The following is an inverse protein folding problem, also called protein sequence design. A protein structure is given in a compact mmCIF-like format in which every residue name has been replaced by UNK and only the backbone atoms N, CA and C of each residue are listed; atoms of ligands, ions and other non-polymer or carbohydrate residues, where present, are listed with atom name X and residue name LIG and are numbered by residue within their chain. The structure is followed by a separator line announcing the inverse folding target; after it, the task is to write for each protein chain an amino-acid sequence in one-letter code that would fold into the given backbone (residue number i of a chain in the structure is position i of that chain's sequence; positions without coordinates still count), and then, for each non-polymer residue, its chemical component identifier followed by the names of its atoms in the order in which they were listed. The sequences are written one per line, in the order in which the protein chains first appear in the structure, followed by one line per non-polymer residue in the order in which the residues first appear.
data_IF_890734279241
#
_entry.id   IF_890734279241
#
_cell.length_a   1.000
_cell.length_b   1.000
_cell.length_c   1.000
_cell.angle_alpha   90.00
_cell.angle_beta   90.00
_cell.angle_gamma   90.00
#
_symmetry.space_group_name_H-M   'P 1'
#
loop_
_entity.id
_entity.type
_entity.pdbx_description
1 polymer ?
#
# COMPACT_ATOMS: atom_id res chain seq x y z
N UNK A 1 -28.60 -2.74 11.02
CA UNK A 1 -28.90 -4.03 10.30
C UNK A 1 -29.68 -4.41 10.49
N UNK A 2 -30.54 -4.57 8.34
CA UNK A 2 -31.68 -5.37 8.44
C UNK A 2 -31.59 -6.89 7.87
N UNK A 3 -32.02 -7.70 8.65
CA UNK A 3 -32.57 -8.97 8.13
C UNK A 3 -33.38 -9.88 6.89
N UNK A 4 -33.55 -9.89 5.98
CA UNK A 4 -34.64 -10.59 5.16
C UNK A 4 -35.44 -11.42 5.62
N UNK A 5 -36.91 -10.45 5.44
CA UNK A 5 -37.61 -11.42 6.02
C UNK A 5 -37.85 -13.31 6.34
N UNK A 6 -37.30 -13.86 5.38
CA UNK A 6 -37.03 -15.07 4.72
C UNK A 6 -36.41 -15.79 5.88
N UNK A 7 -35.24 -15.19 6.14
CA UNK A 7 -34.48 -15.71 7.87
C UNK A 7 -34.83 -15.24 8.91
N UNK A 8 -36.13 -14.94 9.10
CA UNK A 8 -36.92 -14.91 10.54
C UNK A 8 -37.22 -16.45 11.12
N UNK A 9 -36.91 -15.76 12.55
CA UNK A 9 -36.57 -17.52 13.47
C UNK A 9 -37.79 -17.85 13.65
N UNK A 10 -39.57 -18.06 12.91
CA UNK A 10 -40.54 -18.56 12.82
C UNK A 10 -40.99 -19.00 11.42
N UNK A 11 -40.24 -19.41 10.98
CA UNK A 11 -40.70 -20.13 9.58
C UNK A 11 -40.86 -21.66 9.45
N UNK A 12 -40.39 -22.06 11.21
CA UNK A 12 -41.07 -23.70 10.66
C UNK A 12 -41.81 -23.81 12.50
N UNK A 13 -43.17 -23.45 12.31
CA UNK A 13 -44.32 -23.21 13.28
C UNK A 13 -45.76 -23.05 12.83
N UNK A 14 -46.46 -22.82 11.90
CA UNK A 14 -47.59 -22.60 12.11
C UNK A 14 -48.28 -23.70 12.16
N UNK A 15 -48.37 -24.13 13.09
CA UNK A 15 -49.63 -24.96 13.79
C UNK A 15 -51.02 -24.71 13.28
N UNK A 16 -51.77 -25.27 12.59
CA UNK A 16 -53.06 -24.50 12.44
C UNK A 16 -54.24 -24.74 13.83
N UNK A 17 -54.69 -23.19 14.18
CA UNK A 17 -55.68 -23.66 15.17
C UNK A 17 -57.21 -23.39 14.62
N UNK A 18 -57.71 -24.04 14.71
CA UNK A 18 -58.96 -24.40 14.62
C UNK A 18 -59.82 -23.47 14.52
N UNK A 19 -60.56 -22.33 13.96
CA UNK A 19 -61.67 -21.79 13.40
C UNK A 19 -63.11 -21.74 14.63
N UNK A 20 -63.79 -21.31 15.29
CA UNK A 20 -64.91 -20.82 15.63
C UNK A 20 -65.66 -19.99 15.35
N UNK A 21 -65.88 -19.31 14.65
CA UNK A 21 -66.87 -18.38 14.29
C UNK A 21 -66.21 -16.68 14.20
N UNK A 22 -66.63 -16.34 12.84
CA UNK A 22 -66.84 -15.51 12.15
C UNK A 22 -66.27 -14.81 11.28
N UNK A 23 -66.92 -14.63 10.20
CA UNK A 23 -66.40 -13.75 8.99
C UNK A 23 -65.03 -13.87 8.27
N UNK A 24 -64.71 -14.15 7.81
CA UNK A 24 -64.21 -15.20 6.21
C UNK A 24 -64.14 -13.90 5.27
N UNK A 25 -63.02 -12.75 5.88
CA UNK A 25 -62.06 -11.87 5.29
C UNK A 25 -60.76 -12.64 4.56
N UNK A 26 -61.25 -13.42 3.36
CA UNK A 26 -60.17 -13.36 2.67
C UNK A 26 -59.40 -12.13 1.84
N UNK A 27 -58.21 -11.98 2.71
CA UNK A 27 -57.08 -10.94 1.73
C UNK A 27 -55.94 -11.69 1.44
N UNK A 28 -56.32 -12.56 -0.14
CA UNK A 28 -55.69 -12.53 -0.57
C UNK A 28 -54.12 -11.68 -0.79
N UNK A 29 -53.35 -11.43 0.28
CA UNK A 29 -52.07 -10.88 0.14
C UNK A 29 -51.19 -11.75 0.05
N UNK A 30 -50.01 -11.64 -1.21
CA UNK A 30 -48.32 -12.36 -1.54
C UNK A 30 -47.72 -12.13 -0.28
N UNK A 31 -47.37 -12.55 0.35
CA UNK A 31 -46.62 -12.50 1.43
C UNK A 31 -45.27 -12.67 1.14
N UNK A 32 -44.71 -11.69 0.40
CA UNK A 32 -43.21 -11.88 1.06
C UNK A 32 -43.00 -10.28 0.20
N UNK A 33 -42.02 -9.41 0.85
CA UNK A 33 -41.05 -9.44 0.63
C UNK A 33 -40.33 -7.66 1.21
N UNK A 34 -39.49 -7.83 2.43
CA UNK A 34 -38.83 -6.67 3.54
C UNK A 34 -37.91 -7.39 4.27
N UNK A 35 -37.26 -6.07 4.71
CA UNK A 35 -36.53 -6.59 5.98
C UNK A 35 -37.17 -6.88 7.47
N UNK A 36 -36.37 -7.12 8.15
CA UNK A 36 -36.81 -6.65 10.00
C UNK A 36 -35.34 -6.03 10.18
N UNK A 37 -35.66 -4.80 11.14
CA UNK A 37 -34.63 -4.69 12.07
C UNK A 37 -34.18 -5.48 13.25
N UNK A 38 -32.80 -5.60 13.09
CA UNK A 38 -31.78 -6.52 13.84
C UNK A 38 -31.80 -5.82 15.27
N UNK A 39 -30.91 -4.85 15.02
CA UNK A 39 -30.77 -3.71 16.08
C UNK A 39 -31.54 -2.48 16.16
N UNK A 40 -32.29 -2.50 15.73
CA UNK A 40 -33.46 -0.96 15.96
C UNK A 40 -34.75 -1.59 15.55
N UNK A 41 -35.33 -0.26 16.17
CA UNK A 41 -36.92 -0.15 16.46
C UNK A 41 -37.34 1.20 15.27
N UNK A 42 -38.05 0.70 13.92
CA UNK A 42 -38.99 1.50 13.19
C UNK A 42 -39.84 2.26 14.08
N UNK A 43 -40.38 1.87 15.17
CA UNK A 43 -41.32 2.95 15.82
C UNK A 43 -39.96 3.96 16.59
N UNK A 44 -39.32 3.47 17.16
CA UNK A 44 -38.32 4.72 17.89
C UNK A 44 -37.15 4.54 17.27
N UNK A 45 -36.58 5.87 16.22
CA UNK A 45 -35.24 5.82 15.67
C UNK A 45 -34.43 7.15 16.08
N UNK A 46 -34.14 7.30 17.35
CA UNK A 46 -33.20 8.71 17.69
C UNK A 46 -32.08 8.73 16.25
N UNK A 47 -32.16 10.19 16.44
CA UNK A 47 -30.68 10.82 15.83
C UNK A 47 -29.70 10.25 16.24
N UNK A 48 -28.30 9.40 15.06
CA UNK A 48 -27.14 9.15 15.76
C UNK A 48 -26.18 10.02 16.79
N UNK A 49 -26.62 11.56 16.64
CA UNK A 49 -25.88 12.67 17.52
C UNK A 49 -26.90 12.46 18.78
N UNK A 50 -27.63 11.94 18.82
CA UNK A 50 -28.54 11.83 20.60
C UNK A 50 -28.63 9.87 21.38
N UNK A 51 -27.98 9.03 20.78
CA UNK A 51 -27.70 8.46 21.04
C UNK A 51 -25.87 8.42 21.83
N UNK A 52 -26.27 7.23 23.22
CA UNK A 52 -25.00 7.28 23.93
C UNK A 52 -23.45 6.64 22.84
N UNK A 53 -22.32 6.87 22.96
CA UNK A 53 -21.56 6.51 22.15
C UNK A 53 -21.29 4.70 22.25
N UNK A 54 -21.53 4.21 21.24
CA UNK A 54 -21.86 2.99 20.73
C UNK A 54 -20.13 2.51 20.17
N UNK A 55 -19.03 2.06 20.37
CA UNK A 55 -18.00 1.51 19.62
C UNK A 55 -18.61 0.01 18.67
N UNK A 56 -17.88 0.57 17.11
CA UNK A 56 -17.72 -0.22 16.29
C UNK A 56 -16.57 -1.13 16.26
N UNK A 57 -16.48 -2.57 16.37
CA UNK A 57 -15.49 -3.25 15.98
C UNK A 57 -15.14 -3.18 14.81
N UNK A 58 -13.62 -2.68 13.94
CA UNK A 58 -13.19 -2.57 12.66
C UNK A 58 -12.46 -3.41 12.59
N UNK A 59 -11.96 -4.60 13.58
CA UNK A 59 -10.66 -5.65 13.49
C UNK A 59 -10.44 -5.61 14.43
N UNK A 60 -9.74 -6.77 14.86
CA UNK A 60 -9.10 -7.39 15.77
C UNK A 60 -7.78 -8.31 15.90
N UNK A 61 -6.48 -7.82 16.74
CA UNK A 61 -5.37 -8.63 16.94
C UNK A 61 -5.98 -9.69 18.43
N UNK A 62 -5.63 -10.77 17.64
CA UNK A 62 -5.45 -12.08 18.64
C UNK A 62 -4.30 -12.93 19.15
N UNK A 63 -3.84 -12.53 20.66
CA UNK A 63 -2.92 -13.21 20.74
C UNK A 63 -3.46 -14.79 21.66
N UNK A 64 -3.19 -15.77 21.68
CA UNK A 64 -3.77 -17.02 22.66
C UNK A 64 -2.62 -18.03 22.29
N UNK A 65 -3.00 -18.73 23.67
CA UNK A 65 -1.99 -20.10 23.42
C UNK A 65 -3.26 -21.34 22.43
N UNK A 66 -2.17 -22.16 22.37
CA UNK A 66 -3.27 -23.08 21.28
C UNK A 66 -4.29 -24.20 22.14
N UNK A 67 -3.68 -24.38 23.07
CA UNK A 67 -5.12 -25.29 24.20
C UNK A 67 -5.98 -24.31 24.43
N UNK A 68 -6.14 -22.98 24.82
CA UNK A 68 -7.03 -22.67 25.29
C UNK A 68 -7.71 -22.01 23.60
N UNK A 69 -7.19 -22.36 22.79
CA UNK A 69 -7.98 -21.86 21.63
C UNK A 69 -9.00 -23.59 20.69
N UNK A 70 -8.23 -24.35 21.38
CA UNK A 70 -8.93 -25.94 20.92
C UNK A 70 -9.84 -26.23 22.22
N UNK A 71 -9.77 -25.73 23.38
CA UNK A 71 -10.90 -25.45 24.48
C UNK A 71 -12.10 -24.88 24.16
N UNK A 72 -11.47 -23.15 23.97
CA UNK A 72 -12.57 -22.16 23.44
C UNK A 72 -13.49 -22.60 22.15
N UNK A 73 -12.89 -22.91 21.24
CA UNK A 73 -13.22 -23.04 20.23
C UNK A 73 -13.78 -22.06 19.23
N UNK A 74 -13.83 -20.99 19.89
CA UNK A 74 -13.72 -19.75 18.77
C UNK A 74 -12.83 -18.66 19.26
N UNK A 75 -12.33 -17.20 18.96
CA UNK A 75 -11.77 -16.43 18.67
C UNK A 75 -11.81 -15.17 19.86
N UNK A 76 -12.01 -15.68 20.50
CA UNK A 76 -13.01 -14.38 21.65
C UNK A 76 -13.23 -15.25 23.29
N UNK A 77 -11.84 -15.11 23.78
CA UNK A 77 -12.05 -15.54 25.11
C UNK A 77 -10.85 -15.28 25.75
N UNK A 78 -10.30 -15.13 27.16
CA UNK A 78 -9.95 -14.65 28.12
C UNK A 78 -10.28 -12.99 28.08
N UNK A 79 -8.88 -12.26 27.91
CA UNK A 79 -9.16 -10.76 28.05
C UNK A 79 -9.07 -10.28 26.75
N UNK A 80 -10.43 -9.27 26.85
CA UNK A 80 -10.50 -8.22 25.51
C UNK A 80 -10.35 -6.64 26.18
N UNK A 81 -9.55 -5.97 25.44
CA UNK A 81 -9.23 -4.52 25.31
C UNK A 81 -10.01 -4.18 24.40
N UNK A 82 -10.46 -2.96 24.65
CA UNK A 82 -10.83 -2.05 23.39
C UNK A 82 -9.66 -0.82 22.87
N UNK A 83 -9.63 -0.78 22.05
CA UNK A 83 -8.65 0.45 21.12
C UNK A 83 -9.09 1.26 20.61
N UNK A 84 -9.57 2.29 20.52
CA UNK A 84 -9.79 3.71 20.06
C UNK A 84 -9.18 3.47 18.32
N UNK A 85 -9.70 3.56 17.33
CA UNK A 85 -9.10 4.16 16.07
C UNK A 85 -9.64 5.21 15.65
N UNK A 86 -9.01 5.69 14.51
CA UNK A 86 -9.59 7.31 14.20
C UNK A 86 -11.02 6.75 13.58
N UNK A 87 -12.11 7.50 13.19
CA UNK A 87 -13.18 7.03 12.75
C UNK A 87 -13.11 7.37 10.93
N UNK A 88 -11.92 8.25 10.86
CA UNK A 88 -12.34 8.62 9.77
C UNK A 88 -11.16 7.52 8.84
N UNK A 89 -10.96 6.46 9.77
CA UNK A 89 -10.36 4.69 8.67
C UNK A 89 -11.20 4.21 9.01
N UNK A 90 -12.32 4.27 9.51
CA UNK A 90 -13.00 2.88 10.17
C UNK A 90 -13.55 2.27 8.54
N UNK A 91 -12.58 1.06 8.61
CA UNK A 91 -13.20 0.71 7.31
C UNK A 91 -12.43 -1.20 7.42
N UNK A 92 -13.56 -2.18 8.01
CA UNK A 92 -13.71 -3.27 7.81
C UNK A 92 -13.10 -4.34 6.61
N UNK A 93 -12.20 -5.08 6.64
CA UNK A 93 -11.73 -5.92 5.60
C UNK A 93 -11.82 -7.58 5.52
N UNK A 94 -13.25 -7.74 4.91
CA UNK A 94 -13.24 -9.38 5.22
C UNK A 94 -13.42 -9.91 3.90
N UNK A 95 -13.80 -9.04 2.59
CA UNK A 95 -13.80 -9.45 1.31
C UNK A 95 -12.20 -9.04 0.22
N UNK A 96 -12.04 -9.32 -0.84
CA UNK A 96 -10.98 -8.62 -1.68
C UNK A 96 -11.65 -7.69 -1.86
N UNK A 97 -12.82 -6.73 -2.16
CA UNK A 97 -13.23 -5.79 -2.41
C UNK A 97 -13.13 -4.48 -1.32
N UNK A 98 -13.15 -4.95 -0.23
CA UNK A 98 -12.87 -4.06 0.62
C UNK A 98 -11.45 -3.44 1.52
N UNK A 99 -10.80 -4.86 0.97
CA UNK A 99 -9.40 -4.67 0.57
C UNK A 99 -9.05 -3.46 -0.52
N UNK A 100 -9.45 -3.52 -1.85
CA UNK A 100 -9.49 -3.08 -2.96
C UNK A 100 -10.17 -1.22 -2.66
N UNK A 101 -10.86 -0.94 -1.71
CA UNK A 101 -11.39 0.07 -1.35
C UNK A 101 -10.42 0.86 -0.29
N UNK A 102 -9.94 -0.34 0.59
CA UNK A 102 -8.69 0.11 1.82
C UNK A 102 -7.75 0.90 1.11
N UNK A 103 -6.85 0.43 -0.33
CA UNK A 103 -5.85 0.71 -0.93
C UNK A 103 -6.08 1.75 -1.15
N UNK A 104 -7.66 1.91 -2.37
CA UNK A 104 -7.88 3.38 -2.72
C UNK A 104 -8.09 4.19 -2.07
N UNK A 105 -8.67 4.56 -0.91
CA UNK A 105 -8.67 5.26 0.53
C UNK A 105 -7.34 5.79 1.35
N UNK A 106 -6.47 4.81 1.82
CA UNK A 106 -5.21 5.12 2.13
C UNK A 106 -4.54 6.31 2.18
N UNK A 107 -4.01 6.61 0.30
CA UNK A 107 -3.22 7.56 0.52
C UNK A 107 -3.74 8.85 1.01
N UNK A 108 -5.38 8.96 0.59
CA UNK A 108 -6.38 10.40 1.18
C UNK A 108 -6.07 10.72 2.68
N UNK A 109 -5.90 9.55 3.49
CA UNK A 109 -5.81 9.30 5.05
C UNK A 109 -4.36 9.54 5.18
N UNK A 110 -3.16 8.50 4.64
CA UNK A 110 -2.39 8.83 4.80
C UNK A 110 -1.25 9.93 4.17
N UNK A 111 -1.57 10.93 3.13
CA UNK A 111 -0.66 11.98 2.49
C UNK A 111 -0.72 12.69 3.72
N UNK A 112 -0.63 13.14 4.72
CA UNK A 112 0.13 13.84 5.88
C UNK A 112 0.36 13.19 7.34
N UNK A 113 0.61 12.19 7.22
CA UNK A 113 1.02 10.85 8.04
C UNK A 113 2.47 11.27 8.40
N UNK A 114 3.10 11.45 9.78
CA UNK A 114 4.44 11.53 9.53
C UNK A 114 4.86 9.98 9.67
N UNK A 115 6.31 9.98 8.69
CA UNK A 115 6.35 8.31 8.13
C UNK A 115 5.60 7.96 6.54
N UNK A 116 5.19 8.87 6.04
CA UNK A 116 4.41 8.71 4.67
C UNK A 116 5.49 8.40 3.27
N UNK A 117 6.64 9.42 3.62
CA UNK A 117 7.54 9.10 3.11
C UNK A 117 9.01 9.02 3.92
N UNK A 118 9.97 8.44 3.44
CA UNK A 118 11.35 8.29 3.68
C UNK A 118 11.80 10.30 4.09
N UNK A 119 12.92 9.67 5.12
CA UNK A 119 13.47 10.74 5.86
C UNK A 119 14.98 10.83 6.14
N UNK A 120 16.33 11.15 6.01
CA UNK A 120 17.42 10.87 6.19
C UNK A 120 17.34 9.78 7.35
N UNK A 121 16.67 9.92 8.30
CA UNK A 121 16.56 8.85 9.38
C UNK A 121 16.51 7.14 8.85
N UNK A 122 15.67 7.29 7.92
CA UNK A 122 15.32 5.74 7.66
C UNK A 122 15.73 4.96 6.79
N UNK A 123 17.13 5.97 6.38
CA UNK A 123 17.70 5.06 5.24
C UNK A 123 19.23 5.24 5.24
N UNK A 124 20.02 4.41 4.89
CA UNK A 124 21.50 4.40 4.82
C UNK A 124 22.02 4.05 3.27
N UNK A 125 21.18 4.22 2.44
CA UNK A 125 21.36 3.29 1.19
C UNK A 125 20.14 3.62 0.29
N UNK A 126 20.45 3.99 -1.09
CA UNK A 126 19.94 4.47 -2.09
C UNK A 126 20.15 3.75 -3.46
N UNK A 127 19.34 2.95 -3.68
CA UNK A 127 19.23 1.91 -4.92
C UNK A 127 18.82 2.03 -5.58
N UNK A 128 18.98 2.40 -7.40
CA UNK A 128 18.35 3.18 -8.65
C UNK A 128 18.42 2.31 -9.52
N UNK A 129 16.78 1.59 -10.16
CA UNK A 129 16.88 0.95 -11.10
C UNK A 129 17.10 2.26 -12.61
N UNK A 130 17.22 1.99 -14.02
CA UNK A 130 17.97 2.78 -14.75
C UNK A 130 16.80 2.96 -15.82
N UNK A 131 16.41 2.31 -16.75
CA UNK A 131 15.50 2.69 -17.30
C UNK A 131 14.55 2.36 -17.15
N UNK A 132 13.63 3.74 -17.73
CA UNK A 132 12.19 3.72 -17.09
C UNK A 132 12.07 4.36 -15.98
N UNK A 133 13.00 4.43 -14.58
CA UNK A 133 13.10 4.76 -13.82
C UNK A 133 14.27 6.42 -13.89
N UNK A 134 15.26 6.62 -14.18
CA UNK A 134 16.39 7.66 -14.49
C UNK A 134 16.09 8.23 -15.84
N UNK A 135 15.56 7.57 -16.88
CA UNK A 135 15.35 7.50 -18.19
C UNK A 135 13.17 7.33 -18.61
N UNK A 136 13.00 7.92 -19.08
CA UNK A 136 11.45 7.83 -19.65
C UNK A 136 11.26 6.68 -20.48
N UNK A 137 12.08 5.55 -20.24
CA UNK A 137 12.01 4.39 -20.62
C UNK A 137 11.95 3.88 -22.35
N UNK A 138 12.40 4.91 -23.19
CA UNK A 138 12.39 5.07 -24.23
C UNK A 138 14.34 4.99 -25.15
N UNK A 139 14.03 4.16 -25.75
CA UNK A 139 15.77 3.76 -26.61
C UNK A 139 15.41 4.44 -28.13
N UNK A 140 16.61 5.91 -28.26
CA UNK A 140 16.46 6.18 -29.57
C UNK A 140 17.99 5.17 -30.02
N UNK A 141 17.29 4.70 -31.35
CA UNK A 141 18.31 3.96 -32.02
C UNK A 141 18.87 4.51 -33.12
N UNK A 142 20.14 4.84 -33.62
CA UNK A 142 20.01 5.03 -35.05
C UNK A 142 20.39 4.02 -35.91
N UNK A 143 20.48 4.52 -37.25
CA UNK A 143 20.69 3.56 -38.36
C UNK A 143 21.74 2.44 -38.70
N UNK A 144 22.91 2.47 -37.39
CA UNK A 144 23.86 1.48 -36.95
C UNK A 144 23.65 0.23 -36.02
N UNK A 145 22.32 0.86 -35.37
CA UNK A 145 21.81 -0.17 -34.15
C UNK A 145 22.68 0.52 -33.07
N UNK A 146 23.09 2.06 -32.75
CA UNK A 146 23.46 2.60 -31.50
C UNK A 146 22.35 3.12 -30.79
N UNK A 147 22.62 2.26 -29.35
CA UNK A 147 21.20 2.83 -28.42
C UNK A 147 21.39 4.11 -27.81
N UNK A 148 20.81 5.59 -27.64
CA UNK A 148 20.93 6.40 -26.94
C UNK A 148 19.71 6.61 -26.31
N UNK A 149 19.81 7.20 -24.62
CA UNK A 149 18.87 7.49 -23.86
C UNK A 149 18.94 8.77 -23.44
N UNK A 150 18.05 9.38 -22.89
CA UNK A 150 17.68 10.72 -22.25
C UNK A 150 17.93 10.53 -20.70
N UNK A 151 18.21 11.25 -19.93
CA UNK A 151 18.39 11.43 -18.74
C UNK A 151 18.65 12.71 -17.74
N UNK A 152 17.70 13.57 -17.06
CA UNK A 152 17.23 14.12 -16.29
C UNK A 152 18.67 14.97 -15.81
N UNK A 153 19.05 16.05 -15.55
CA UNK A 153 19.97 16.78 -15.00
C UNK A 153 19.10 17.07 -13.62
N UNK A 154 18.28 17.46 -12.94
CA UNK A 154 17.65 17.47 -12.38
C UNK A 154 18.12 16.34 -10.93
N UNK A 155 17.67 15.14 -11.83
CA UNK A 155 17.87 13.84 -11.08
C UNK A 155 19.59 13.74 -10.76
N UNK A 156 20.35 14.12 -11.83
CA UNK A 156 21.93 14.02 -11.35
C UNK A 156 22.22 14.90 -10.54
N UNK A 157 21.64 16.14 -9.77
CA UNK A 157 22.03 17.11 -8.92
C UNK A 157 21.52 16.56 -7.85
N UNK A 158 20.24 15.75 -7.48
CA UNK A 158 19.61 14.93 -6.52
C UNK A 158 20.57 14.05 -5.62
N UNK A 159 21.14 13.11 -6.85
CA UNK A 159 22.01 11.58 -6.77
C UNK A 159 23.16 12.47 -6.11
N UNK A 160 23.76 13.88 -6.85
CA UNK A 160 25.15 14.26 -5.95
C UNK A 160 24.91 14.87 -4.26
N UNK A 161 23.23 15.37 -4.51
CA UNK A 161 22.90 15.74 -2.97
C UNK A 161 23.06 14.65 -2.27
N UNK A 162 22.81 13.76 -2.48
CA UNK A 162 22.29 12.20 -1.73
C UNK A 162 23.75 11.73 -1.45
N UNK A 163 24.31 11.72 -2.13
CA UNK A 163 25.73 11.27 -2.58
C UNK A 163 26.89 11.89 -0.97
N UNK A 164 26.38 12.76 -0.86
CA UNK A 164 27.52 14.40 -0.40
C UNK A 164 26.62 14.18 1.15
N UNK A 165 25.75 14.02 1.70
CA UNK A 165 24.94 13.15 2.55
C UNK A 165 25.53 12.15 3.23
N UNK A 166 26.18 11.57 2.52
CA UNK A 166 27.03 10.12 3.09
C UNK A 166 25.78 9.07 2.42
N UNK A 167 25.07 9.25 1.84
CA UNK A 167 23.95 7.89 1.72
C UNK A 167 25.14 7.23 0.60
N UNK A 168 25.17 5.95 0.98
CA UNK A 168 25.60 4.41 -0.26
C UNK A 168 24.59 4.86 -0.99
N UNK A 169 25.71 5.06 -2.60
CA UNK A 169 24.28 5.12 -3.58
C UNK A 169 24.75 3.72 -4.51
N UNK A 170 23.66 3.07 -5.38
CA UNK A 170 24.17 2.63 -6.35
C UNK A 170 23.12 2.55 -7.49
N UNK A 171 23.41 2.51 -8.73
CA UNK A 171 22.52 1.76 -10.08
C UNK A 171 22.87 0.36 -10.30
N UNK A 172 21.36 -0.57 -10.51
CA UNK A 172 21.18 -1.67 -10.44
C UNK A 172 20.27 -1.60 -11.84
N UNK A 173 20.62 -2.23 -12.81
CA UNK A 173 19.89 -2.59 -13.90
C UNK A 173 20.29 -4.08 -14.49
N UNK A 174 19.03 -4.59 -15.13
CA UNK A 174 19.53 -6.01 -16.24
C UNK A 174 20.62 -5.61 -17.03
N UNK A 175 20.52 -4.39 -17.83
CA UNK A 175 20.65 -4.10 -19.09
C UNK A 175 22.43 -4.07 -19.19
N UNK A 176 22.21 -4.56 -20.20
CA UNK A 176 23.85 -5.18 -20.84
C UNK A 176 24.50 -3.96 -21.17
N UNK A 177 23.36 -3.23 -22.22
CA UNK A 177 23.92 -1.78 -22.83
C UNK A 177 24.91 -0.75 -21.69
N UNK A 178 26.24 -0.33 -22.28
CA UNK A 178 27.40 0.61 -21.50
C UNK A 178 26.82 1.73 -21.05
N UNK A 179 25.55 2.57 -21.82
CA UNK A 179 25.55 3.58 -21.55
C UNK A 179 25.10 3.44 -20.17
N UNK A 180 24.37 2.78 -19.29
CA UNK A 180 23.94 2.70 -17.68
C UNK A 180 25.47 2.94 -17.34
N UNK A 181 26.29 2.58 -17.07
CA UNK A 181 27.65 2.73 -16.52
C UNK A 181 28.71 3.34 -17.07
N UNK A 182 28.43 4.29 -18.36
CA UNK A 182 28.52 5.86 -18.73
C UNK A 182 28.05 6.79 -18.27
N UNK A 183 26.35 6.71 -17.69
CA UNK A 183 26.17 7.56 -16.97
C UNK A 183 26.70 7.43 -15.18
N UNK A 184 26.48 6.43 -14.61
CA UNK A 184 26.78 5.79 -13.43
C UNK A 184 28.61 6.98 -12.93
N UNK A 185 28.95 6.20 -14.09
CA UNK A 185 30.48 7.28 -14.08
C UNK A 185 30.10 8.54 -14.23
N UNK A 186 29.83 9.25 -15.06
CA UNK A 186 29.51 10.78 -14.13
C UNK A 186 28.66 11.27 -13.52
N UNK A 187 28.07 10.43 -12.81
CA UNK A 187 27.27 10.74 -11.02
C UNK A 187 28.35 10.13 -10.32
N UNK A 188 29.91 9.65 -10.27
CA UNK A 188 30.58 8.78 -9.42
C UNK A 188 29.82 8.38 -8.62
N UNK A 189 28.93 7.38 -9.19
CA UNK A 189 28.66 6.48 -8.27
C UNK A 189 28.53 4.52 -8.75
N UNK A 190 28.85 3.68 -8.11
CA UNK A 190 28.69 2.61 -8.58
C UNK A 190 27.59 1.94 -9.18
N UNK A 191 27.66 1.03 -9.92
CA UNK A 191 27.05 0.24 -11.01
C UNK A 191 26.86 -1.32 -11.00
N UNK A 192 26.03 -1.90 -10.63
CA UNK A 192 25.85 -3.26 -10.91
C UNK A 192 25.02 -3.17 -12.06
N UNK A 193 25.43 -4.12 -13.13
CA UNK A 193 24.52 -3.79 -14.66
C UNK A 193 24.69 -5.20 -15.31
N UNK A 194 23.47 -6.05 -16.27
CA UNK A 194 23.83 -6.78 -16.64
C UNK A 194 23.24 -8.21 -15.61
N UNK A 195 22.57 -8.06 -14.62
CA UNK A 195 22.46 -8.88 -13.30
C UNK A 195 20.90 -9.41 -13.79
N UNK A 196 21.09 -10.68 -14.06
CA UNK A 196 19.92 -11.16 -14.86
C UNK A 196 18.70 -11.32 -13.33
N UNK A 197 19.17 -11.51 -12.02
CA UNK A 197 18.52 -11.63 -10.52
C UNK A 197 18.59 -10.18 -10.15
N UNK A 198 18.28 -9.29 -10.13
CA UNK A 198 18.59 -8.12 -9.11
C UNK A 198 18.58 -8.00 -7.77
N UNK A 199 17.30 -8.98 -7.93
CA UNK A 199 16.80 -8.96 -6.30
C UNK A 199 18.33 -9.50 -5.48
N UNK A 200 18.48 -10.92 -6.23
CA UNK A 200 19.85 -11.77 -5.31
C UNK A 200 21.50 -10.70 -5.31
N UNK A 201 21.56 -9.81 -6.43
CA UNK A 201 22.95 -9.01 -6.51
C UNK A 201 22.40 -7.87 -5.22
N UNK A 202 21.33 -7.15 -5.29
CA UNK A 202 21.27 -6.28 -4.42
C UNK A 202 21.08 -6.98 -2.75
N UNK A 203 20.58 -8.08 -2.64
CA UNK A 203 20.76 -8.58 -1.31
C UNK A 203 22.43 -8.92 -0.98
N UNK A 204 23.40 -9.29 -2.07
CA UNK A 204 24.51 -9.83 -1.26
C UNK A 204 25.37 -8.64 -1.46
N UNK A 205 24.84 -7.09 -2.13
CA UNK A 205 25.45 -5.90 -2.14
C UNK A 205 25.44 -5.43 -1.15
N UNK A 206 24.06 -5.31 0.36
CA UNK A 206 23.78 -5.31 0.91
C UNK A 206 24.24 -5.97 2.36
N UNK A 207 24.64 -7.10 1.97
CA UNK A 207 25.31 -8.20 2.75
C UNK A 207 26.96 -7.48 2.92
N UNK A 208 27.28 -7.01 1.58
CA UNK A 208 29.21 -6.16 1.44
C UNK A 208 29.27 -5.17 2.18
N UNK A 209 28.11 -4.25 1.81
CA UNK A 209 28.73 -3.25 2.17
C UNK A 209 28.08 -3.26 3.90
N UNK A 210 27.37 -4.18 4.51
CA UNK A 210 26.96 -4.33 6.30
C UNK A 210 25.91 -3.49 6.49
N UNK A 211 24.67 -3.12 5.30
CA UNK A 211 23.69 -2.77 5.36
C UNK A 211 22.20 -3.12 5.42
N UNK A 212 21.36 -3.36 6.49
CA UNK A 212 20.24 -3.75 6.79
C UNK A 212 19.49 -3.44 5.38
N UNK A 213 18.72 -4.33 5.18
CA UNK A 213 17.65 -4.13 4.22
C UNK A 213 16.37 -3.18 4.40
N UNK A 214 16.31 -3.20 5.64
CA UNK A 214 14.90 -2.60 5.80
C UNK A 214 15.49 -0.85 5.99
N UNK A 215 16.85 -0.36 5.70
CA UNK A 215 17.24 0.62 5.59
C UNK A 215 17.82 1.22 4.27
N UNK A 216 17.50 0.53 3.31
CA UNK A 216 17.35 0.58 1.72
C UNK A 216 16.13 1.43 0.95
N UNK A 217 16.69 2.26 0.41
CA UNK A 217 15.55 3.05 -0.41
C UNK A 217 15.95 2.43 -1.38
N UNK A 218 14.76 2.03 -2.57
CA UNK A 218 15.40 1.05 -4.09
C UNK A 218 14.17 1.76 -4.99
N UNK A 219 14.57 2.25 -6.03
CA UNK A 219 13.42 3.11 -7.24
C UNK A 219 13.61 2.24 -8.18
N UNK A 220 11.98 2.13 -8.51
CA UNK A 220 12.47 0.85 -9.65
C UNK A 220 10.89 1.63 -10.64
N UNK A 221 10.55 0.86 -11.80
CA UNK A 221 9.84 1.01 -12.57
C UNK A 221 8.66 0.02 -13.26
N UNK A 222 9.15 -1.42 -13.07
CA UNK A 222 8.63 -2.36 -14.17
C UNK A 222 8.39 -3.53 -12.71
N UNK A 223 7.69 -4.72 -13.15
CA UNK A 223 7.77 -5.86 -12.59
C UNK A 223 8.78 -6.91 -12.78
N UNK A 224 9.52 -6.28 -13.12
CA UNK A 224 11.05 -6.94 -12.71
C UNK A 224 11.91 -7.01 -11.91
N UNK A 225 11.06 -5.53 -11.05
CA UNK A 225 11.55 -4.77 -9.48
C UNK A 225 10.65 -4.81 -8.70
N UNK A 226 10.01 -5.84 -8.66
CA UNK A 226 8.97 -6.46 -7.69
C UNK A 226 9.98 -7.19 -6.50
N UNK A 227 10.33 -8.20 -7.36
CA UNK A 227 11.65 -8.93 -6.38
C UNK A 227 12.40 -8.06 -5.39
N UNK A 228 12.96 -6.52 -5.54
CA UNK A 228 13.88 -6.14 -5.15
C UNK A 228 12.85 -5.39 -4.20
N UNK A 229 11.65 -4.93 -4.35
CA UNK A 229 10.92 -4.06 -3.69
C UNK A 229 10.33 -4.62 -2.06
N UNK A 230 10.02 -6.25 -2.63
CA UNK A 230 10.19 -7.12 -1.82
C UNK A 230 11.21 -7.19 -0.67
N UNK A 231 12.51 -7.03 -1.00
CA UNK A 231 13.85 -7.23 -0.15
C UNK A 231 13.77 -6.12 0.66
N UNK A 232 13.44 -5.03 0.34
CA UNK A 232 14.07 -3.54 1.12
C UNK A 232 12.67 -2.53 1.90
N UNK A 233 13.31 -2.09 2.75
CA UNK A 233 12.07 -1.27 3.51
C UNK A 233 11.57 0.06 2.72
N UNK A 234 12.51 0.40 2.00
CA UNK A 234 11.92 1.60 0.89
C UNK A 234 11.82 1.71 -0.14
N UNK A 235 10.57 0.38 -0.69
CA UNK A 235 10.45 0.29 -2.01
C UNK A 235 9.52 1.37 -2.51
N UNK A 236 10.08 2.52 -3.32
CA UNK A 236 9.11 3.72 -4.22
C UNK A 236 9.59 3.28 -5.75
N UNK A 237 7.90 3.70 -6.29
CA UNK A 237 8.09 3.30 -7.60
C UNK A 237 7.98 4.85 -8.21
N UNK A 238 8.50 5.00 -9.68
CA UNK A 238 7.95 6.09 -10.52
C UNK A 238 7.16 6.88 -10.65
N UNK A 239 6.24 7.71 -10.72
CA UNK A 239 4.99 7.63 -11.57
C UNK A 239 4.24 7.07 -12.86
N UNK A 240 5.35 6.89 -13.46
CA UNK A 240 5.11 6.29 -14.76
C UNK A 240 4.87 4.81 -14.66
N UNK A 241 5.99 4.19 -13.29
CA UNK A 241 5.83 2.88 -13.22
C UNK A 241 4.22 1.83 -13.37
N UNK A 242 4.40 0.73 -13.90
CA UNK A 242 3.73 -0.12 -14.34
C UNK A 242 2.78 -0.10 -13.07
N UNK A 243 1.67 -0.66 -13.07
CA UNK A 243 0.40 -0.18 -12.43
C UNK A 243 0.86 -0.94 -11.09
N UNK A 244 0.96 -2.20 -10.81
CA UNK A 244 1.22 -3.30 -10.34
C UNK A 244 2.45 -2.79 -9.40
N UNK A 245 3.30 -2.13 -9.67
CA UNK A 245 4.98 -1.35 -8.90
C UNK A 245 4.16 -0.43 -8.36
N UNK A 246 3.38 0.61 -8.78
CA UNK A 246 2.73 1.62 -7.87
C UNK A 246 2.18 0.82 -6.85
N UNK A 247 1.31 -0.03 -7.07
CA UNK A 247 0.81 -0.84 -5.86
C UNK A 247 1.15 -1.33 -4.66
N UNK A 248 2.47 -2.07 -5.19
CA UNK A 248 3.48 -2.44 -4.49
C UNK A 248 4.42 -1.58 -3.79
N UNK A 249 4.60 -0.26 -4.13
CA UNK A 249 5.38 0.71 -3.35
C UNK A 249 5.09 1.13 -1.62
N UNK A 250 5.95 1.51 -1.27
CA UNK A 250 5.96 2.16 -0.33
C UNK A 250 5.59 3.57 -0.26
N UNK A 251 6.19 4.05 -1.04
CA UNK A 251 5.79 6.01 -1.81
C UNK A 251 5.88 5.62 -3.36
N UNK A 252 4.83 6.36 -3.72
CA UNK A 252 5.03 6.79 -5.26
C UNK A 252 5.30 8.10 -5.45
N UNK A 253 6.11 8.40 -6.43
CA UNK A 253 6.62 9.84 -6.86
C UNK A 253 5.60 10.51 -7.65
N UNK A 254 5.37 11.90 -7.83
CA UNK A 254 4.15 12.57 -8.31
C UNK A 254 5.18 13.18 -9.91
N UNK A 255 6.38 12.83 -10.32
CA UNK A 255 6.84 13.02 -10.68
C UNK A 255 7.00 11.53 -12.05
N UNK A 256 7.25 11.34 -13.04
CA UNK A 256 7.36 10.44 -14.30
C UNK A 256 8.85 10.23 -14.29
N UNK A 257 9.19 8.66 -14.71
CA UNK A 257 10.85 8.32 -14.91
C UNK A 257 11.47 9.58 -16.10
N UNK A 258 12.58 9.57 -15.92
CA UNK A 258 13.70 10.43 -16.39
C UNK A 258 12.86 12.21 -16.99
N UNK A 259 11.92 12.33 -15.72
CA UNK A 259 11.62 13.78 -15.47
C UNK A 259 11.61 14.66 -14.26
N UNK A 260 12.74 14.00 -13.29
CA UNK A 260 13.05 14.63 -12.66
C UNK A 260 12.37 13.63 -10.90
N UNK A 261 12.22 12.65 -11.26
CA UNK A 261 11.55 11.34 -9.58
C UNK A 261 12.50 11.40 -9.20
N UNK A 262 13.63 11.17 -9.28
CA UNK A 262 15.12 10.57 -8.24
C UNK A 262 15.35 12.70 -7.84
N UNK A 263 15.19 13.48 -8.34
CA UNK A 263 15.14 15.14 -7.82
C UNK A 263 13.77 14.83 -6.55
N UNK A 264 12.98 14.49 -6.91
CA UNK A 264 12.26 14.69 -6.27
C UNK A 264 11.80 13.73 -4.76
N UNK A 265 12.55 12.66 -4.98
CA UNK A 265 12.90 11.67 -3.56
C UNK A 265 13.80 12.17 -3.05
N UNK A 266 15.19 12.92 -3.57
CA UNK A 266 16.13 13.55 -2.90
C UNK A 266 15.74 14.85 -2.23
N UNK A 267 14.74 15.93 -2.31
CA UNK A 267 13.51 16.34 -1.77
C UNK A 267 12.83 16.02 -0.27
N UNK A 268 12.53 14.99 -0.76
CA UNK A 268 11.88 14.27 0.58
C UNK A 268 13.12 14.03 1.71
N UNK A 269 14.26 13.35 1.33
CA UNK A 269 15.32 13.32 2.05
C UNK A 269 16.06 14.30 2.78
N UNK A 270 16.29 15.10 2.22
CA UNK A 270 17.14 16.22 2.00
C UNK A 270 16.32 17.50 2.03
N UNK A 271 15.24 17.70 1.86
CA UNK A 271 14.08 18.96 1.81
C UNK A 271 14.05 19.33 0.69
N UNK A 272 13.53 20.94 0.44
CA UNK A 272 13.35 21.69 -0.68
C UNK A 272 14.38 22.43 -1.60
N UNK A 273 15.63 22.78 -0.66
CA UNK A 273 16.66 23.15 -1.04
C UNK A 273 17.86 22.20 -0.95
N UNK A 274 17.55 20.80 -1.12
CA UNK A 274 18.70 19.87 -0.90
C UNK A 274 19.84 19.76 -0.09
N UNK A 275 19.72 20.32 0.62
CA UNK A 275 20.50 20.41 2.27
C UNK A 275 21.79 21.52 1.48
N UNK A 276 21.63 22.76 0.60
CA UNK A 276 22.63 23.13 -0.14
C UNK A 276 22.54 24.37 0.62
N UNK A 277 21.53 25.03 1.70
CA UNK A 277 20.78 25.94 2.12
C UNK A 277 20.96 25.96 3.99
N UNK A 278 21.46 26.45 4.62
CA UNK A 278 21.05 26.76 6.01
C UNK A 278 19.56 26.47 6.33
N UNK A 279 19.24 25.66 7.13
CA UNK A 279 17.74 25.72 7.48
C UNK A 279 17.26 26.90 8.47
#
# INVERSE_FOLDING_TARGET
MWRDADDAPGALGAERAAVEGGTDTLVTGTATSGGYGINHDKSFRPRRQDRPQDLLETGAVYGMDATGFREARHRFFGRTELVRTDPARVLEIDDPHDLARARALAPLFDANRPGALPTAEDIDAVVLDFDGTQTDDRVLIDSDGREFVSVHRGDGLGIAALRKSGLTMLILSTEQNPVVAARARKLKIPVLHGIDRKDLALKQWCEEQGIAPERVLYVGNDVNDLPCFALVGWPVAVASAHDVVRGAARAVTTVPGGDGAIREIASWILGPSLDSLDK
#
